data_IF_127969078721
#
_entry.id   IF_127969078721
#
_cell.length_a   1.000
_cell.length_b   1.000
_cell.length_c   1.000
_cell.angle_alpha   90.00
_cell.angle_beta   90.00
_cell.angle_gamma   90.00
#
_symmetry.space_group_name_H-M   'P 1'
#
loop_
_entity.id
_entity.type
_entity.pdbx_description
1 polymer ?
#
# COMPACT_ATOMS: atom_id res chain seq x y z
N UNK A 1 29.72 6.73 -15.96
CA UNK A 1 28.39 7.74 -15.29
C UNK A 1 28.54 8.28 -15.55
N UNK A 2 28.68 9.13 -16.37
CA UNK A 2 28.97 10.49 -16.96
C UNK A 2 27.64 11.07 -18.19
N UNK A 3 27.24 10.00 -18.42
CA UNK A 3 26.60 9.62 -19.93
C UNK A 3 24.48 9.47 -19.38
N UNK A 4 24.74 9.88 -18.13
CA UNK A 4 23.37 9.43 -17.45
C UNK A 4 22.42 11.03 -17.33
N UNK A 5 21.20 11.13 -18.09
CA UNK A 5 20.83 12.75 -18.33
C UNK A 5 19.71 12.56 -16.92
N UNK A 6 20.43 13.85 -16.18
CA UNK A 6 19.70 14.07 -14.91
C UNK A 6 18.27 14.22 -14.79
N UNK A 7 17.99 13.53 -14.03
CA UNK A 7 16.40 13.86 -13.89
C UNK A 7 16.47 15.45 -13.27
N UNK A 8 14.90 15.74 -13.66
CA UNK A 8 14.82 17.23 -13.32
C UNK A 8 14.56 17.32 -11.40
N UNK A 9 15.30 18.30 -10.83
CA UNK A 9 15.24 18.48 -9.96
C UNK A 9 14.05 18.14 -8.94
N UNK A 10 13.90 17.22 -8.04
CA UNK A 10 12.95 17.39 -7.19
C UNK A 10 12.56 18.25 -6.66
N UNK A 11 11.32 19.16 -6.87
CA UNK A 11 10.79 20.02 -6.26
C UNK A 11 10.53 20.09 -4.59
N UNK A 12 11.10 19.84 -3.84
CA UNK A 12 11.14 19.49 -2.52
C UNK A 12 10.83 20.79 -1.53
N UNK A 13 10.71 21.10 -0.46
CA UNK A 13 10.22 22.31 0.45
C UNK A 13 11.74 23.30 0.47
N UNK A 14 12.54 22.29 0.33
CA UNK A 14 14.33 23.51 0.27
C UNK A 14 14.30 23.91 -0.97
N UNK A 15 13.87 23.50 -2.03
CA UNK A 15 13.41 24.38 -3.12
C UNK A 15 12.68 25.18 -3.74
N UNK A 16 11.42 25.14 -2.86
CA UNK A 16 10.98 26.33 -3.14
C UNK A 16 10.84 27.53 -2.39
N UNK A 17 11.38 27.27 -0.81
CA UNK A 17 11.99 28.38 -0.25
C UNK A 17 13.09 29.51 -1.19
N UNK A 18 13.69 28.42 -2.04
CA UNK A 18 15.06 29.58 -2.54
C UNK A 18 14.23 30.07 -3.61
N UNK A 19 13.31 29.47 -4.16
CA UNK A 19 12.53 30.59 -5.60
C UNK A 19 11.28 31.33 -5.76
N UNK A 20 11.19 30.92 -4.73
CA UNK A 20 10.31 32.50 -3.85
C UNK A 20 10.66 33.01 -2.77
N UNK A 21 11.41 33.75 -2.69
CA UNK A 21 12.31 34.83 -1.55
C UNK A 21 11.45 34.79 -0.76
N UNK A 22 11.49 34.15 0.64
CA UNK A 22 11.39 34.52 1.95
C UNK A 22 12.28 35.22 2.51
N UNK A 23 11.66 36.20 3.77
CA UNK A 23 12.62 37.55 3.68
C UNK A 23 13.80 36.69 4.29
N UNK A 24 14.85 37.47 3.84
CA UNK A 24 16.19 37.29 4.01
C UNK A 24 16.67 37.28 5.43
N UNK A 25 16.78 36.39 6.12
CA UNK A 25 17.78 36.29 7.45
C UNK A 25 18.89 36.72 7.18
N UNK A 26 19.54 37.34 8.19
CA UNK A 26 21.10 37.68 7.26
C UNK A 26 21.85 36.52 7.97
N UNK A 27 22.52 36.04 7.07
CA UNK A 27 23.66 35.30 7.99
C UNK A 27 25.04 35.83 7.79
N UNK A 28 25.50 36.22 9.03
CA UNK A 28 26.71 36.64 9.72
C UNK A 28 27.90 36.07 9.63
N UNK A 29 28.90 35.65 8.41
CA UNK A 29 29.47 34.81 8.44
C UNK A 29 30.43 34.37 9.76
N UNK A 30 31.76 33.80 9.72
CA UNK A 30 32.50 32.84 10.34
C UNK A 30 34.08 33.80 10.87
N UNK A 31 33.53 34.42 11.94
CA UNK A 31 35.09 34.36 12.57
C UNK A 31 34.93 34.42 13.88
N UNK A 32 36.35 33.93 14.65
CA UNK A 32 36.40 33.14 15.94
C UNK A 32 36.03 33.74 17.38
N UNK A 33 35.26 32.72 18.46
CA UNK A 33 35.22 32.96 19.79
C UNK A 33 34.55 34.27 20.06
N UNK A 34 33.77 34.27 20.40
CA UNK A 34 32.80 35.30 21.83
C UNK A 34 31.20 35.01 21.70
N UNK A 35 30.43 34.92 22.67
CA UNK A 35 29.61 35.10 23.33
C UNK A 35 28.34 34.37 22.73
N UNK A 36 27.88 33.76 23.75
CA UNK A 36 26.14 32.89 24.18
C UNK A 36 25.40 34.06 24.03
N UNK A 37 24.67 34.64 22.85
CA UNK A 37 23.21 35.16 23.02
C UNK A 37 22.32 34.78 22.59
N UNK A 38 21.47 33.68 23.60
CA UNK A 38 20.12 33.75 23.32
C UNK A 38 19.41 33.17 22.19
N UNK A 39 19.13 31.65 22.78
CA UNK A 39 18.85 30.42 22.17
C UNK A 39 16.92 31.52 22.48
N UNK A 40 16.39 31.82 21.55
CA UNK A 40 14.84 32.20 21.76
C UNK A 40 13.92 31.36 22.17
N UNK A 41 12.89 31.57 23.13
CA UNK A 41 12.42 31.06 23.97
C UNK A 41 11.39 29.90 22.94
N UNK A 42 10.82 30.34 21.73
CA UNK A 42 10.54 29.93 20.23
C UNK A 42 11.24 28.65 19.87
N UNK A 43 12.73 29.05 19.87
CA UNK A 43 13.67 27.90 19.52
C UNK A 43 13.73 26.33 19.97
N UNK A 44 13.50 26.65 21.63
CA UNK A 44 13.51 25.63 22.78
C UNK A 44 12.26 25.14 22.46
N UNK A 45 11.32 25.83 22.59
CA UNK A 45 9.96 24.61 22.24
C UNK A 45 9.25 24.19 21.21
N UNK A 46 10.10 24.73 19.90
CA UNK A 46 10.22 23.79 18.48
C UNK A 46 11.00 22.95 18.82
N UNK A 47 12.23 23.01 19.68
CA UNK A 47 13.00 21.71 20.10
C UNK A 47 12.65 20.56 20.44
N UNK A 48 11.77 21.18 21.80
CA UNK A 48 10.97 20.43 22.70
C UNK A 48 9.93 19.55 22.31
N UNK A 49 9.37 20.03 21.18
CA UNK A 49 8.13 20.14 20.32
C UNK A 49 8.72 18.79 19.81
N UNK A 50 9.36 18.90 19.12
CA UNK A 50 10.43 17.60 18.14
C UNK A 50 11.08 16.64 18.88
N UNK A 51 11.44 16.74 20.00
CA UNK A 51 11.87 15.86 20.69
C UNK A 51 11.02 14.86 21.08
N UNK A 52 9.40 15.90 21.95
CA UNK A 52 8.80 14.91 22.13
C UNK A 52 7.92 14.09 21.41
N UNK A 53 7.88 14.37 19.91
CA UNK A 53 7.38 14.03 18.53
C UNK A 53 8.13 13.13 17.94
N UNK A 54 9.55 12.86 18.29
CA UNK A 54 10.46 11.99 18.01
C UNK A 54 10.82 10.82 19.05
N UNK A 55 10.47 11.39 20.59
CA UNK A 55 9.76 9.89 21.49
C UNK A 55 8.83 9.62 21.16
N UNK A 56 7.83 9.95 20.35
CA UNK A 56 6.65 8.70 19.68
C UNK A 56 6.97 8.05 18.82
N UNK A 57 8.00 8.53 17.72
CA UNK A 57 8.48 7.83 17.33
C UNK A 57 9.55 7.08 17.20
N UNK A 58 9.16 5.77 18.27
CA UNK A 58 10.75 5.25 18.29
C UNK A 58 11.57 4.65 17.00
N UNK A 59 12.78 4.67 17.05
CA UNK A 59 13.76 4.59 15.68
C UNK A 59 12.78 2.82 15.55
N UNK A 60 12.28 3.14 14.28
CA UNK A 60 11.19 1.42 14.00
C UNK A 60 13.18 0.92 13.33
N UNK A 61 13.16 -0.71 14.50
CA UNK A 61 14.19 -1.63 14.23
C UNK A 61 13.41 -2.24 13.08
N UNK A 62 14.40 -2.23 12.10
CA UNK A 62 13.84 -3.36 10.75
C UNK A 62 13.57 -4.30 10.74
N UNK A 63 12.64 -5.04 10.60
CA UNK A 63 12.26 -6.90 11.46
C UNK A 63 11.75 -7.37 9.54
N UNK A 64 11.89 -8.54 9.72
CA UNK A 64 11.90 -9.41 8.47
C UNK A 64 10.94 -8.89 7.88
N UNK A 65 9.65 -8.66 9.00
CA UNK A 65 7.96 -8.88 8.97
C UNK A 65 7.98 -7.43 7.79
N UNK A 66 8.47 -6.72 8.66
CA UNK A 66 8.36 -5.35 7.53
C UNK A 66 9.25 -5.09 6.69
N UNK A 67 10.59 -5.80 6.42
CA UNK A 67 10.98 -5.82 5.13
C UNK A 67 10.30 -6.88 3.94
N UNK A 68 9.50 -7.75 4.50
CA UNK A 68 8.71 -8.44 3.88
C UNK A 68 7.31 -7.57 3.11
N UNK A 69 6.69 -6.82 4.16
CA UNK A 69 5.61 -5.89 3.57
C UNK A 69 6.42 -4.98 2.72
N UNK A 70 7.14 -4.07 2.78
CA UNK A 70 8.03 -2.79 2.53
C UNK A 70 7.85 -3.84 0.85
N UNK A 71 8.61 -4.61 0.72
CA UNK A 71 8.96 -5.32 -0.57
C UNK A 71 7.75 -5.92 -1.44
N UNK A 72 6.39 -6.18 -0.51
CA UNK A 72 5.88 -6.57 -1.24
C UNK A 72 4.85 -5.50 -2.03
N UNK A 73 5.09 -4.41 -1.17
CA UNK A 73 4.46 -3.57 -1.36
C UNK A 73 5.19 -2.49 -2.47
N UNK A 74 5.98 -2.77 -2.61
CA UNK A 74 7.23 -2.19 -3.81
C UNK A 74 7.29 -3.08 -5.03
N UNK A 75 6.90 -4.32 -4.98
CA UNK A 75 6.31 -5.13 -6.07
C UNK A 75 5.01 -4.73 -6.65
N UNK A 76 3.94 -4.44 -5.82
CA UNK A 76 3.02 -3.91 -6.32
C UNK A 76 2.75 -2.58 -7.05
N UNK A 77 3.68 -1.79 -6.28
CA UNK A 77 3.77 0.22 -7.06
C UNK A 77 4.22 -0.28 -8.22
N UNK A 78 5.36 -0.38 -8.26
CA UNK A 78 6.34 -0.56 -9.88
C UNK A 78 5.49 -1.21 -10.77
N UNK A 79 4.56 -2.16 -10.46
CA UNK A 79 4.04 -3.26 -11.26
C UNK A 79 4.77 -4.77 -11.50
N UNK A 80 5.83 -4.58 -10.74
CA UNK A 80 7.00 -5.90 -10.93
C UNK A 80 6.34 -7.25 -10.75
N UNK A 81 6.71 -8.72 -11.52
CA UNK A 81 6.71 -9.82 -11.21
C UNK A 81 6.24 -10.36 -9.57
N UNK A 82 5.92 -11.33 -9.12
CA UNK A 82 6.01 -11.83 -7.82
C UNK A 82 7.40 -12.72 -7.36
N UNK A 83 7.93 -12.77 -8.70
CA UNK A 83 9.38 -14.01 -8.72
C UNK A 83 10.69 -12.79 -8.45
N UNK A 84 10.14 -11.32 -8.49
CA UNK A 84 11.28 -10.39 -8.46
C UNK A 84 11.95 -11.00 -7.38
N UNK A 85 11.72 -11.15 -6.18
CA UNK A 85 12.56 -11.65 -5.18
C UNK A 85 13.48 -12.72 -5.16
N UNK A 86 13.24 -13.39 -6.44
CA UNK A 86 13.91 -14.83 -6.73
C UNK A 86 14.79 -14.40 -7.83
N UNK A 87 15.14 -13.40 -8.72
CA UNK A 87 16.05 -13.18 -9.72
C UNK A 87 17.87 -13.22 -8.49
N UNK A 88 18.81 -13.13 -9.60
CA UNK A 88 19.60 -13.31 -9.22
C UNK A 88 20.30 -12.31 -9.35
N UNK A 89 19.82 -11.35 -9.92
CA UNK A 89 20.23 -9.54 -10.02
C UNK A 89 20.32 -8.98 -8.50
N UNK A 90 18.85 -9.43 -8.16
CA UNK A 90 18.61 -8.87 -6.68
C UNK A 90 19.19 -9.64 -5.54
N UNK A 91 19.44 -10.68 -5.70
CA UNK A 91 20.28 -11.57 -4.98
C UNK A 91 21.87 -10.91 -4.96
N UNK A 92 22.32 -11.17 -6.13
CA UNK A 92 23.79 -10.16 -6.00
C UNK A 92 23.75 -8.90 -5.14
N UNK A 93 22.55 -8.06 -5.91
CA UNK A 93 22.59 -6.23 -4.92
C UNK A 93 23.05 -6.59 -3.30
N UNK A 94 21.99 -7.54 -2.83
CA UNK A 94 21.47 -7.55 -1.33
C UNK A 94 22.88 -8.55 -0.68
N UNK A 95 23.31 -9.53 -1.85
CA UNK A 95 25.08 -10.33 -1.03
C UNK A 95 26.12 -8.85 -0.98
N UNK A 96 26.55 -8.11 -2.14
CA UNK A 96 26.93 -7.36 -2.18
C UNK A 96 26.85 -6.00 -1.07
N UNK A 97 25.29 -5.28 -0.84
CA UNK A 97 25.32 -4.63 0.26
C UNK A 97 25.18 -5.09 1.49
N UNK A 98 25.53 -6.38 1.96
CA UNK A 98 25.33 -7.18 3.18
C UNK A 98 24.18 -7.34 3.89
N UNK A 99 23.34 -7.30 3.48
CA UNK A 99 21.64 -7.06 3.58
C UNK A 99 21.48 -8.55 4.96
N UNK A 100 20.90 -8.31 5.57
CA UNK A 100 20.46 -9.21 6.69
C UNK A 100 19.32 -9.62 6.31
N UNK A 101 18.34 -8.65 5.85
CA UNK A 101 17.17 -9.87 5.07
C UNK A 101 17.00 -11.04 4.39
N UNK A 102 16.14 -11.77 4.30
CA UNK A 102 15.57 -12.87 3.12
C UNK A 102 14.97 -12.36 2.48
N UNK A 103 15.14 -12.31 0.73
CA UNK A 103 14.34 -12.30 -0.45
C UNK A 103 13.51 -12.64 0.24
N UNK A 104 11.93 -12.11 -0.66
CA UNK A 104 11.01 -13.10 -0.51
C UNK A 104 10.88 -14.35 -2.06
N UNK A 105 10.40 -15.45 -1.80
CA UNK A 105 9.78 -16.24 -2.78
C UNK A 105 8.36 -15.65 -3.53
N UNK A 106 8.18 -16.15 -4.48
CA UNK A 106 6.93 -15.64 -5.12
C UNK A 106 5.73 -15.90 -4.51
N UNK A 107 5.98 -17.48 -3.39
CA UNK A 107 4.82 -17.62 -2.84
C UNK A 107 4.58 -16.76 -1.44
N UNK A 108 5.93 -16.12 -0.88
CA UNK A 108 5.90 -15.51 -0.11
C UNK A 108 5.36 -14.16 0.11
N UNK A 109 5.66 -13.26 -1.18
CA UNK A 109 5.38 -11.80 -1.52
C UNK A 109 3.67 -11.61 -1.79
N UNK A 110 3.39 -13.06 -2.35
CA UNK A 110 1.46 -13.29 -2.82
C UNK A 110 1.20 -13.20 -1.49
N UNK A 111 1.53 -14.45 -0.36
CA UNK A 111 0.96 -14.63 0.72
C UNK A 111 1.04 -13.10 1.84
N UNK A 112 1.79 -12.56 1.75
CA UNK A 112 2.24 -11.07 2.50
C UNK A 112 1.33 -10.16 2.22
N UNK A 113 1.06 -9.62 0.60
CA UNK A 113 0.17 -9.20 0.22
C UNK A 113 -1.46 -9.66 0.41
N UNK A 114 -1.58 -10.73 0.59
CA UNK A 114 -3.09 -11.36 0.81
C UNK A 114 -3.09 -10.82 2.39
N UNK A 115 -2.16 -10.65 3.21
CA UNK A 115 -2.07 -10.48 4.88
C UNK A 115 -2.25 -9.10 4.40
N UNK A 116 -1.81 -8.39 3.96
CA UNK A 116 -1.97 -6.24 3.80
C UNK A 116 -3.83 -6.50 3.45
N UNK A 117 -3.89 -7.11 2.56
CA UNK A 117 -5.25 -6.98 1.55
C UNK A 117 -6.15 -7.43 3.00
N UNK A 118 -6.25 -8.28 3.86
CA UNK A 118 -6.54 -8.95 4.91
C UNK A 118 -7.03 -7.77 6.56
N UNK A 119 -5.92 -7.24 6.46
CA UNK A 119 -5.32 -6.47 7.64
C UNK A 119 -6.47 -5.17 7.15
N UNK A 120 -6.33 -4.63 5.78
CA UNK A 120 -6.88 -3.56 5.09
C UNK A 120 -8.50 -3.74 5.04
N UNK A 121 -8.83 -4.44 4.69
CA UNK A 121 -10.40 -4.87 4.95
C UNK A 121 -11.11 -4.58 6.06
N UNK A 122 -10.16 -5.13 7.13
CA UNK A 122 -10.73 -5.45 8.68
C UNK A 122 -10.31 -4.12 9.21
N UNK A 123 -9.63 -3.30 8.77
CA UNK A 123 -9.22 -2.02 9.21
C UNK A 123 -10.54 -0.53 8.43
N UNK A 124 -11.17 -1.05 7.16
CA UNK A 124 -12.27 -0.63 6.65
C UNK A 124 -13.52 -0.76 7.70
N UNK A 125 -13.47 -2.45 8.02
CA UNK A 125 -14.93 -2.86 8.73
C UNK A 125 -15.03 -1.82 10.36
N UNK A 126 -13.98 -1.44 10.58
CA UNK A 126 -13.92 -1.06 11.91
C UNK A 126 -14.40 0.68 11.56
N UNK A 127 -13.91 1.33 10.55
CA UNK A 127 -13.97 2.92 10.03
C UNK A 127 -15.46 3.22 9.79
N UNK A 128 -15.91 1.53 8.76
CA UNK A 128 -17.50 2.17 8.56
C UNK A 128 -18.05 1.39 9.53
N UNK A 129 -18.53 0.59 10.82
CA UNK A 129 -18.84 0.84 11.95
C UNK A 129 -18.92 2.18 12.59
N UNK A 130 -17.96 2.67 12.76
CA UNK A 130 -17.85 3.75 13.10
C UNK A 130 -18.22 5.07 12.62
N UNK A 131 -18.17 5.11 11.38
CA UNK A 131 -19.14 6.40 10.41
C UNK A 131 -20.44 6.15 10.83
N UNK A 132 -20.89 4.54 10.85
CA UNK A 132 -22.53 4.29 10.77
C UNK A 132 -22.81 4.67 12.07
N UNK A 133 -22.07 4.76 13.12
CA UNK A 133 -22.54 5.40 14.81
C UNK A 133 -22.87 6.78 14.92
N UNK A 134 -21.23 7.53 14.18
CA UNK A 134 -21.64 9.12 14.34
C UNK A 134 -22.83 9.77 13.32
N UNK A 135 -23.03 8.96 12.37
CA UNK A 135 -24.23 9.62 11.28
C UNK A 135 -25.34 9.41 11.82
N UNK A 136 -25.51 8.09 12.90
CA UNK A 136 -26.78 8.03 13.55
C UNK A 136 -26.89 8.88 14.91
N UNK A 137 -25.58 9.35 15.25
CA UNK A 137 -26.04 9.65 16.47
C UNK A 137 -25.91 11.49 16.36
N UNK A 138 -25.55 11.90 15.56
CA UNK A 138 -25.19 13.68 15.17
C UNK A 138 -25.90 13.93 14.22
N UNK A 139 -26.13 12.97 12.90
CA UNK A 139 -27.38 13.62 11.84
C UNK A 139 -28.49 12.88 11.45
N UNK A 140 -28.88 12.29 12.55
CA UNK A 140 -30.04 11.06 12.53
C UNK A 140 -29.97 10.19 10.84
N UNK A 141 -29.13 10.01 10.14
CA UNK A 141 -29.13 9.87 9.23
C UNK A 141 -28.71 7.94 9.46
N UNK A 142 -29.65 7.16 8.80
CA UNK A 142 -29.70 5.58 8.95
C UNK A 142 -28.81 5.14 7.72
N UNK A 143 -27.86 4.56 8.21
CA UNK A 143 -26.59 4.20 7.36
C UNK A 143 -26.34 2.86 7.76
N UNK A 144 -26.55 1.75 7.15
CA UNK A 144 -26.90 0.32 7.17
C UNK A 144 -25.23 -0.22 6.53
N UNK A 145 -23.79 -0.50 7.37
CA UNK A 145 -22.79 -0.73 7.07
C UNK A 145 -22.68 -2.26 6.24
N UNK A 146 -23.63 -3.33 6.52
CA UNK A 146 -23.67 -4.11 5.59
C UNK A 146 -23.80 -4.05 4.33
N UNK A 147 -24.98 -3.03 4.11
CA UNK A 147 -25.72 -2.40 2.02
C UNK A 147 -24.22 -1.61 1.70
N UNK A 148 -23.59 -1.63 2.37
CA UNK A 148 -22.61 -0.25 1.94
C UNK A 148 -20.79 -0.31 1.94
N UNK A 149 -20.51 -1.65 2.23
CA UNK A 149 -19.33 -2.31 2.59
C UNK A 149 -18.30 -2.95 1.42
N UNK A 150 -17.59 -1.65 0.86
CA UNK A 150 -16.46 -2.21 -0.47
C UNK A 150 -16.02 -2.97 0.47
N UNK A 151 -15.10 -4.35 0.54
CA UNK A 151 -14.32 -4.18 1.49
C UNK A 151 -12.80 -4.46 1.05
N UNK A 152 -12.66 -4.84 -0.39
CA UNK A 152 -11.44 -4.86 -1.59
C UNK A 152 -12.22 -4.38 -2.74
N UNK A 153 -10.11 -3.99 -3.59
CA UNK A 153 -10.45 -3.79 -5.12
C UNK A 153 -10.59 -4.93 -5.52
N UNK A 154 -10.44 -6.23 -5.26
CA UNK A 154 -10.33 -7.85 -5.61
C UNK A 154 -12.50 -8.01 -5.57
N UNK A 155 -13.12 -7.54 -4.39
CA UNK A 155 -14.31 -7.55 -4.38
C UNK A 155 -15.14 -6.58 -5.40
N UNK A 156 -14.33 -5.27 -5.61
CA UNK A 156 -14.99 -4.58 -7.03
C UNK A 156 -14.71 -4.90 -8.15
N UNK A 157 -14.07 -5.66 -8.48
CA UNK A 157 -13.54 -6.25 -9.32
C UNK A 157 -14.55 -7.56 -9.84
N UNK A 158 -14.55 -8.42 -8.92
CA UNK A 158 -15.93 -9.36 -8.83
C UNK A 158 -17.32 -8.93 -8.64
N UNK A 159 -17.50 -7.87 -8.27
CA UNK A 159 -18.74 -7.00 -8.29
C UNK A 159 -18.94 -6.79 -9.66
N UNK A 160 -18.34 -6.59 -10.16
CA UNK A 160 -17.68 -5.51 -11.60
C UNK A 160 -17.86 -6.30 -12.50
N UNK A 161 -17.16 -7.74 -12.78
CA UNK A 161 -17.35 -8.87 -13.47
C UNK A 161 -18.68 -9.55 -13.49
N UNK A 162 -19.14 -9.80 -12.54
CA UNK A 162 -20.25 -10.25 -12.01
C UNK A 162 -21.64 -9.82 -12.58
N UNK A 163 -21.68 -8.34 -12.49
CA UNK A 163 -22.39 -7.48 -13.25
C UNK A 163 -22.44 -7.07 -14.48
N UNK A 164 -21.17 -7.57 -15.12
CA UNK A 164 -21.19 -7.71 -16.83
C UNK A 164 -21.88 -8.92 -17.07
N UNK A 165 -20.99 -10.12 -16.38
CA UNK A 165 -21.83 -11.27 -16.91
C UNK A 165 -23.54 -11.53 -16.47
N UNK A 166 -24.17 -10.80 -15.15
CA UNK A 166 -25.28 -10.77 -15.19
C UNK A 166 -26.16 -10.04 -16.30
N UNK A 167 -25.45 -9.08 -16.98
CA UNK A 167 -26.45 -8.14 -18.23
C UNK A 167 -26.25 -9.56 -19.67
N UNK A 168 -24.86 -10.16 -19.53
CA UNK A 168 -25.28 -11.32 -20.42
C UNK A 168 -26.08 -12.69 -20.13
N UNK A 169 -26.44 -12.26 -19.20
CA UNK A 169 -27.71 -13.61 -18.66
C UNK A 169 -26.72 -14.92 -18.36
N UNK A 170 -25.15 -14.69 -17.72
CA UNK A 170 -24.44 -15.65 -17.60
C UNK A 170 -24.19 -15.70 -16.14
N UNK A 171 -24.53 -14.98 -15.61
CA UNK A 171 -24.33 -14.88 -13.95
C UNK A 171 -25.07 -13.96 -12.97
N UNK A 172 -25.79 -14.41 -11.66
CA UNK A 172 -26.67 -13.47 -10.75
C UNK A 172 -25.88 -12.54 -10.57
N UNK A 173 -27.51 -11.54 -10.54
CA UNK A 173 -27.04 -10.29 -10.50
C UNK A 173 -26.14 -9.85 -8.81
N UNK A 174 -25.18 -9.14 -8.86
CA UNK A 174 -24.31 -9.03 -8.07
C UNK A 174 -25.04 -8.42 -6.51
N UNK A 175 -26.56 -7.30 -6.91
CA UNK A 175 -26.88 -6.61 -5.78
C UNK A 175 -28.13 -8.39 -5.57
N UNK A 176 -28.24 -9.31 -5.96
CA UNK A 176 -28.84 -10.08 -5.23
C UNK A 176 -28.09 -11.33 -4.56
N UNK A 177 -26.74 -11.67 -4.97
CA UNK A 177 -26.33 -12.68 -4.64
C UNK A 177 -24.69 -12.44 -4.90
N UNK A 178 -23.83 -12.27 -3.84
CA UNK A 178 -22.60 -11.72 -3.94
C UNK A 178 -21.24 -12.50 -4.18
N UNK A 179 -20.74 -13.43 -5.50
CA UNK A 179 -20.39 -14.25 -5.37
C UNK A 179 -18.77 -14.25 -4.84
N UNK A 180 -18.50 -13.39 -4.32
CA UNK A 180 -17.15 -12.60 -3.37
C UNK A 180 -17.55 -13.74 -2.20
N UNK A 181 -18.62 -13.11 -1.42
CA UNK A 181 -18.59 -13.61 0.03
C UNK A 181 -18.13 -15.13 0.07
N UNK A 182 -18.90 -16.16 -0.58
CA UNK A 182 -18.80 -17.52 -0.12
C UNK A 182 -16.97 -17.83 -0.50
N UNK A 183 -16.33 -17.11 -1.60
CA UNK A 183 -15.72 -17.71 -2.10
C UNK A 183 -13.90 -16.99 -2.08
N UNK A 184 -14.20 -15.97 -1.18
CA UNK A 184 -13.37 -15.23 -0.56
C UNK A 184 -12.11 -15.93 0.20
N UNK A 185 -11.91 -17.14 0.17
CA UNK A 185 -11.15 -17.62 1.37
C UNK A 185 -10.83 -18.94 0.40
N UNK A 186 -11.30 -18.98 -0.82
CA UNK A 186 -10.62 -20.04 -1.77
C UNK A 186 -9.29 -19.70 -2.02
N UNK A 187 -8.03 -20.82 -2.24
CA UNK A 187 -6.87 -20.32 -2.75
C UNK A 187 -6.83 -19.64 -4.32
N UNK A 188 -6.12 -18.97 -4.53
CA UNK A 188 -5.66 -17.85 -5.55
C UNK A 188 -5.46 -17.83 -6.71
N UNK A 189 -5.27 -19.94 -6.92
CA UNK A 189 -4.48 -20.44 -8.07
C UNK A 189 -5.63 -20.98 -8.61
N UNK A 190 -6.46 -20.65 -9.63
CA UNK A 190 -7.32 -21.82 -10.68
C UNK A 190 -6.01 -22.64 -11.32
N UNK A 191 -6.75 -23.98 -11.51
CA UNK A 191 -6.00 -25.01 -11.69
C UNK A 191 -6.81 -25.58 -12.68
N UNK A 192 -7.01 -25.11 -14.08
CA UNK A 192 -7.46 -25.83 -15.22
C UNK A 192 -7.83 -27.18 -15.72
N UNK A 193 -6.44 -27.75 -14.98
CA UNK A 193 -6.25 -29.64 -14.82
C UNK A 193 -7.18 -29.80 -13.80
N UNK A 194 -8.22 -29.24 -13.15
CA UNK A 194 -8.60 -29.46 -11.99
C UNK A 194 -10.05 -28.65 -11.98
N UNK A 195 -10.56 -28.15 -13.05
CA UNK A 195 -11.51 -27.44 -13.44
C UNK A 195 -12.49 -28.38 -14.42
N UNK A 196 -13.57 -29.43 -13.63
CA UNK A 196 -14.48 -30.36 -14.25
C UNK A 196 -15.23 -29.71 -15.71
N UNK A 197 -15.65 -28.43 -15.53
CA UNK A 197 -16.52 -27.99 -16.51
C UNK A 197 -15.98 -27.05 -17.73
N UNK A 198 -14.50 -26.96 -17.09
CA UNK A 198 -13.74 -26.14 -18.39
C UNK A 198 -13.04 -27.38 -19.49
N UNK A 199 -13.17 -29.00 -18.99
CA UNK A 199 -12.66 -30.08 -19.11
C UNK A 199 -13.90 -30.56 -20.50
N UNK A 200 -15.14 -30.52 -20.02
CA UNK A 200 -16.24 -30.48 -20.13
C UNK A 200 -16.50 -29.97 -21.67
N UNK A 201 -16.34 -28.46 -21.77
CA UNK A 201 -16.21 -28.04 -22.44
C UNK A 201 -15.35 -27.84 -23.63
N UNK A 202 -13.85 -28.29 -22.73
CA UNK A 202 -12.59 -28.68 -23.89
C UNK A 202 -13.32 -30.33 -24.70
N UNK A 203 -13.81 -30.58 -23.93
CA UNK A 203 -14.09 -32.07 -24.96
C UNK A 203 -15.50 -31.66 -25.74
N UNK A 204 -16.57 -30.74 -25.57
CA UNK A 204 -17.36 -30.51 -26.77
C UNK A 204 -16.85 -30.50 -27.73
N UNK A 205 -16.89 -31.56 -28.83
CA UNK A 205 -16.68 -31.19 -30.25
C UNK A 205 -18.01 -30.94 -30.71
N UNK A 206 -17.28 -29.30 -31.96
CA UNK A 206 -18.22 -29.10 -32.53
C UNK A 206 -18.52 -29.74 -33.51
N UNK A 207 -19.84 -30.40 -33.52
CA UNK A 207 -19.96 -30.96 -34.79
C UNK A 207 -20.88 -29.89 -35.93
N UNK A 208 -19.89 -29.50 -36.94
CA UNK A 208 -19.85 -28.75 -38.31
C UNK A 208 -21.09 -29.82 -39.03
#
# INVERSE_FOLDING_TARGET
>A
FDDEPHQPPIGNLATHIKTHGGPSIPIPGATPLGNTRGISAASVKIMADYLREGELNPAHNPTQKGFLTVFSAWILEDDLPFTSGETEGIHRLFKYMKSKFLLPSDTTARNTLARIYAEIAATNDVLIRTLSRILMEKFDIQFVPENSQIRCLAHVVNLVVQKILATLNEADDPDVIDYYLPNKDLPFHYNPDEDPDLRDLENETFEN
#
